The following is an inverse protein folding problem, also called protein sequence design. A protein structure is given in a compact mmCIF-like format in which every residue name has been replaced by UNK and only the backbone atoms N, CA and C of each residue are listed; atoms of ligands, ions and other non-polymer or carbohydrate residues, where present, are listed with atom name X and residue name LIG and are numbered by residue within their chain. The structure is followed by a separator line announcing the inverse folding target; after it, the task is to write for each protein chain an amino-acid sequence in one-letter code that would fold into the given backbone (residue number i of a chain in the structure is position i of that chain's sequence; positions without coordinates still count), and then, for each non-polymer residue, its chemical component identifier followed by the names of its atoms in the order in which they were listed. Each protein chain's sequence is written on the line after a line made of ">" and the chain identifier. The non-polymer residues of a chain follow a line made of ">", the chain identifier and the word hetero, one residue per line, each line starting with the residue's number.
data_IF_536294493949
#
_entry.id   IF_536294493949
#
_cell.length_a   1.000
_cell.length_b   1.000
_cell.length_c   1.000
_cell.angle_alpha   90.00
_cell.angle_beta   90.00
_cell.angle_gamma   90.00
#
_symmetry.space_group_name_H-M   'P 1'
#
loop_
_entity.id
_entity.type
_entity.pdbx_description
1 polymer ?
#
# COMPACT_ATOMS: atom_id res chain seq x y z
N UNK A 1 10.33 1.06 1.67
CA UNK A 1 9.34 1.22 2.85
C UNK A 1 8.99 2.31 2.92
N UNK A 2 7.64 2.29 2.99
CA UNK A 2 6.32 3.42 3.91
C UNK A 2 6.34 3.37 4.69
N UNK A 3 5.75 4.73 5.36
CA UNK A 3 5.51 4.19 6.91
C UNK A 3 4.13 4.75 6.70
N UNK A 4 3.23 3.76 7.13
CA UNK A 4 1.31 4.24 7.13
C UNK A 4 1.35 5.13 8.88
N UNK A 5 0.75 6.15 8.89
CA UNK A 5 0.35 6.37 9.80
C UNK A 5 -0.87 5.94 10.59
N UNK A 6 -0.74 6.20 12.17
CA UNK A 6 -1.76 5.64 12.68
C UNK A 6 -3.02 6.40 12.34
N UNK A 7 -3.97 4.92 11.86
CA UNK A 7 -5.55 6.07 11.06
C UNK A 7 -7.12 5.43 11.90
N UNK A 8 -7.62 5.93 11.90
CA UNK A 8 -9.39 5.17 12.10
C UNK A 8 -9.63 4.63 11.12
N UNK A 9 -9.99 3.00 10.72
CA UNK A 9 -10.37 2.85 9.54
C UNK A 9 -11.80 2.08 9.84
N UNK A 10 -12.20 1.51 9.52
CA UNK A 10 -13.69 0.77 9.46
C UNK A 10 -13.42 -0.61 9.23
N UNK A 11 -14.08 -1.50 10.00
CA UNK A 11 -14.19 -3.09 10.07
C UNK A 11 -14.53 -3.91 8.88
N UNK A 12 -14.46 -3.36 7.84
CA UNK A 12 -15.00 -4.03 6.39
C UNK A 12 -15.89 -5.34 6.27
N UNK A 13 -16.42 -6.08 7.96
CA UNK A 13 -17.20 -7.09 7.77
C UNK A 13 -18.11 -6.48 8.76
N UNK A 14 -18.17 -5.39 10.14
CA UNK A 14 -19.30 -4.93 10.99
C UNK A 14 -19.42 -3.46 10.90
N UNK A 15 -18.75 -2.79 10.30
CA UNK A 15 -19.18 -1.37 9.80
C UNK A 15 -18.09 -0.67 10.69
N UNK A 16 -17.91 -1.27 12.38
CA UNK A 16 -17.32 -0.58 13.25
C UNK A 16 -15.97 0.06 12.94
N UNK A 17 -15.89 1.51 13.66
CA UNK A 17 -14.81 2.38 13.60
C UNK A 17 -13.40 1.93 14.59
N UNK A 18 -12.16 0.91 13.64
CA UNK A 18 -11.08 0.48 14.67
C UNK A 18 -9.62 1.58 14.16
N UNK A 19 -9.25 1.83 15.28
CA UNK A 19 -7.95 2.56 15.34
C UNK A 19 -6.46 1.66 14.59
N UNK A 20 -6.33 1.85 13.38
CA UNK A 20 -4.94 1.28 13.21
C UNK A 20 -4.00 1.70 13.28
N UNK A 21 -3.09 1.18 13.70
CA UNK A 21 -1.70 1.56 14.43
C UNK A 21 -0.47 2.13 13.37
N UNK A 22 0.04 2.36 13.74
CA UNK A 22 1.06 2.83 12.97
C UNK A 22 2.30 1.43 12.16
N UNK A 23 2.20 1.27 10.96
CA UNK A 23 3.17 0.64 10.55
C UNK A 23 4.11 0.58 9.44
N UNK A 24 4.83 0.14 9.16
CA UNK A 24 6.15 -0.29 8.32
C UNK A 24 5.45 -1.32 7.09
N UNK A 25 5.32 -0.61 5.72
CA UNK A 25 4.73 -1.75 4.55
C UNK A 25 6.05 -1.65 3.51
N UNK A 26 6.30 -2.71 3.48
CA UNK A 26 6.88 -2.63 2.27
C UNK A 26 6.51 -1.93 0.86
N UNK A 27 7.25 -1.17 -0.21
CA UNK A 27 6.90 -0.61 -1.07
C UNK A 27 7.82 -1.32 -2.12
N UNK A 28 7.27 -2.19 -3.42
CA UNK A 28 8.07 -2.65 -4.03
C UNK A 28 8.58 -1.48 -5.26
N UNK A 29 9.52 -1.27 -5.77
CA UNK A 29 9.47 -0.53 -7.29
C UNK A 29 9.99 -1.12 -8.51
N UNK A 30 9.68 -1.61 -8.94
CA UNK A 30 9.63 -2.44 -10.52
C UNK A 30 11.01 -1.85 -11.35
N UNK A 31 11.61 -2.53 -11.37
CA UNK A 31 13.12 -2.70 -12.15
C UNK A 31 12.94 -2.01 -13.73
N UNK A 32 13.34 -1.48 -14.58
CA UNK A 32 13.19 -0.98 -15.74
C UNK A 32 12.89 -1.72 -16.68
N UNK A 33 13.66 -3.25 -17.11
CA UNK A 33 13.48 -4.42 -17.56
C UNK A 33 11.67 -4.82 -17.62
N UNK A 34 11.47 -5.12 -16.46
CA UNK A 34 9.50 -5.39 -16.22
C UNK A 34 9.40 -4.00 -16.50
N UNK A 35 9.38 -3.37 -16.37
CA UNK A 35 8.52 -1.54 -16.16
C UNK A 35 8.33 -1.67 -18.12
N UNK A 36 9.27 -1.80 -18.53
CA UNK A 36 9.51 -1.56 -20.10
C UNK A 36 8.70 -2.52 -20.76
N UNK A 37 8.76 -3.77 -20.51
CA UNK A 37 7.65 -4.87 -20.76
C UNK A 37 6.38 -5.07 -20.58
N UNK A 38 5.97 -4.10 -19.60
CA UNK A 38 4.48 -4.52 -18.76
C UNK A 38 4.07 -3.22 -19.49
N UNK A 39 4.36 -1.90 -19.65
CA UNK A 39 3.73 -0.43 -19.99
C UNK A 39 3.77 -0.36 -21.22
N UNK A 40 4.77 -0.92 -22.39
CA UNK A 40 4.96 -0.65 -23.48
C UNK A 40 5.86 0.42 -23.30
N UNK A 41 6.70 0.62 -24.38
CA UNK A 41 7.39 1.94 -24.52
C UNK A 41 6.64 2.68 -24.79
N UNK A 42 6.40 4.09 -24.15
CA UNK A 42 5.59 5.05 -24.77
C UNK A 42 6.78 6.01 -25.66
#
# INVERSE_FOLDING_TARGET
>A
MVNRKARMGRNPATGEAIKIPAKRVLKFRIGKACKDSVLGKK
#
